data_IF_311947395969
#
_entry.id   IF_311947395969
#
_cell.length_a   1.000
_cell.length_b   1.000
_cell.length_c   1.000
_cell.angle_alpha   90.00
_cell.angle_beta   90.00
_cell.angle_gamma   90.00
#
_symmetry.space_group_name_H-M   'P 1'
#
loop_
_entity.id
_entity.type
_entity.pdbx_description
1 polymer ?
#
# COMPACT_ATOMS: atom_id res chain seq x y z
N UNK A 1 -51.71 -3.19 -46.89
CA UNK A 1 -50.63 -4.60 -46.73
C UNK A 1 -49.31 -3.48 -46.81
N UNK A 2 -49.11 -2.27 -45.51
CA UNK A 2 -47.76 -1.55 -45.70
C UNK A 2 -48.41 -1.20 -43.89
N UNK A 3 -48.61 -1.85 -43.00
CA UNK A 3 -48.56 -1.74 -41.82
C UNK A 3 -47.60 -2.60 -41.12
N UNK A 4 -47.35 -4.15 -41.25
CA UNK A 4 -47.02 -5.05 -40.91
C UNK A 4 -45.20 -4.67 -40.98
N UNK A 5 -44.63 -4.53 -41.86
CA UNK A 5 -43.34 -4.31 -42.07
C UNK A 5 -42.82 -2.79 -40.98
N UNK A 6 -43.56 -2.50 -40.65
CA UNK A 6 -43.24 -1.14 -39.80
C UNK A 6 -42.89 -1.65 -38.40
N UNK A 7 -44.18 -2.25 -37.67
CA UNK A 7 -44.01 -3.08 -36.81
C UNK A 7 -42.49 -3.99 -36.63
N UNK A 8 -42.49 -4.92 -37.42
CA UNK A 8 -41.60 -5.91 -37.03
C UNK A 8 -40.52 -5.13 -37.17
N UNK A 9 -39.56 -3.76 -37.69
CA UNK A 9 -38.85 -3.23 -37.88
C UNK A 9 -38.16 -2.50 -36.39
N UNK A 10 -39.62 -2.04 -35.37
CA UNK A 10 -39.08 -1.59 -34.59
C UNK A 10 -39.15 -2.76 -33.55
N UNK A 11 -39.28 -4.01 -33.69
CA UNK A 11 -38.99 -4.97 -32.58
C UNK A 11 -37.56 -5.13 -33.18
N UNK A 12 -37.46 -5.40 -34.17
CA UNK A 12 -36.08 -5.76 -34.46
C UNK A 12 -34.87 -4.60 -33.69
N UNK A 13 -35.04 -3.37 -34.03
CA UNK A 13 -34.72 -2.23 -33.36
C UNK A 13 -34.43 -2.11 -31.40
N UNK A 14 -35.56 -2.84 -31.24
CA UNK A 14 -35.63 -2.78 -29.63
C UNK A 14 -34.96 -4.08 -29.27
N UNK A 15 -34.73 -4.89 -29.86
CA UNK A 15 -33.74 -6.10 -29.21
C UNK A 15 -32.55 -5.99 -29.54
N UNK A 16 -32.19 -5.17 -30.48
CA UNK A 16 -30.71 -4.69 -31.09
C UNK A 16 -30.36 -3.71 -29.76
N UNK A 17 -31.24 -3.00 -29.23
CA UNK A 17 -30.94 -1.95 -28.12
C UNK A 17 -30.60 -2.88 -26.85
N UNK A 18 -31.37 -3.79 -26.73
CA UNK A 18 -31.56 -4.48 -25.18
C UNK A 18 -29.90 -5.22 -25.20
N UNK A 19 -29.57 -5.54 -26.53
CA UNK A 19 -28.36 -6.38 -26.69
C UNK A 19 -27.54 -5.73 -27.05
N UNK A 20 -27.36 -4.39 -27.14
CA UNK A 20 -25.99 -3.19 -26.98
C UNK A 20 -26.19 -2.85 -25.21
N UNK A 21 -27.22 -2.24 -24.95
CA UNK A 21 -26.75 -2.60 -23.41
C UNK A 21 -25.90 -3.47 -22.16
N UNK A 22 -26.22 -4.77 -22.54
CA UNK A 22 -26.11 -5.88 -21.96
C UNK A 22 -24.85 -5.95 -22.31
N UNK A 23 -23.96 -5.64 -23.77
CA UNK A 23 -22.73 -5.75 -24.02
C UNK A 23 -22.11 -4.16 -23.42
N UNK A 24 -22.65 -3.37 -23.16
CA UNK A 24 -21.68 -2.25 -22.67
C UNK A 24 -21.82 -2.54 -21.25
N UNK A 25 -22.73 -3.12 -20.72
CA UNK A 25 -22.58 -3.41 -19.13
C UNK A 25 -21.62 -4.78 -18.63
N UNK A 26 -21.72 -5.66 -19.61
CA UNK A 26 -20.57 -6.49 -19.42
C UNK A 26 -19.20 -6.05 -19.45
N UNK A 27 -18.62 -4.50 -20.63
CA UNK A 27 -17.55 -3.96 -20.90
C UNK A 27 -17.09 -3.53 -19.10
N UNK A 28 -18.19 -2.82 -19.20
CA UNK A 28 -17.71 -2.05 -17.60
C UNK A 28 -17.55 -2.69 -16.28
N UNK A 29 -18.26 -3.86 -16.38
CA UNK A 29 -17.53 -4.96 -15.33
C UNK A 29 -16.16 -4.68 -15.67
N UNK A 30 -16.30 -5.77 -17.03
CA UNK A 30 -14.73 -6.14 -17.12
C UNK A 30 -13.88 -4.89 -16.85
N UNK A 31 -14.04 -3.72 -17.52
CA UNK A 31 -13.39 -2.64 -17.09
C UNK A 31 -13.19 -2.17 -15.76
N UNK A 32 -13.92 -2.18 -14.62
CA UNK A 32 -13.78 -1.80 -13.61
C UNK A 32 -13.09 -2.75 -12.73
N UNK A 33 -12.78 -4.44 -13.50
CA UNK A 33 -12.07 -5.38 -12.52
C UNK A 33 -10.53 -5.24 -13.08
N UNK A 34 -10.11 -4.64 -14.67
CA UNK A 34 -9.06 -4.30 -15.24
C UNK A 34 -8.51 -3.22 -14.35
N UNK A 35 -9.21 -2.29 -14.11
CA UNK A 35 -8.52 -1.12 -13.08
C UNK A 35 -8.64 -1.13 -11.43
N UNK A 36 -9.22 -2.63 -11.54
CA UNK A 36 -9.06 -2.91 -9.81
C UNK A 36 -7.28 -3.54 -9.79
N UNK A 37 -6.43 -4.16 -10.34
CA UNK A 37 -5.47 -3.86 -10.31
C UNK A 37 -4.70 -2.91 -10.44
N UNK A 38 -4.70 -1.91 -9.61
CA UNK A 38 -3.67 -0.87 -9.00
C UNK A 38 -2.77 -1.64 -8.03
N UNK A 39 -1.29 -1.41 -8.45
CA UNK A 39 -0.19 -2.17 -7.94
C UNK A 39 -0.34 -1.02 -6.28
N UNK A 40 -0.21 -1.99 -5.33
CA UNK A 40 -0.16 -1.32 -4.21
C UNK A 40 1.02 0.28 -4.27
N UNK A 41 0.30 1.31 -3.62
CA UNK A 41 1.64 2.45 -3.73
C UNK A 41 2.60 1.77 -2.93
N UNK A 42 3.62 2.29 -2.91
CA UNK A 42 5.19 1.91 -2.36
C UNK A 42 5.56 2.76 -1.48
N UNK A 43 5.59 3.10 -0.39
CA UNK A 43 5.20 4.07 0.64
C UNK A 43 6.52 3.92 1.51
N UNK A 44 7.49 5.05 1.33
CA UNK A 44 8.61 5.24 1.96
C UNK A 44 8.93 6.23 2.77
N UNK A 45 8.88 5.97 4.00
CA UNK A 45 9.40 6.54 4.72
C UNK A 45 10.58 7.03 5.31
N UNK A 46 11.27 8.30 5.86
CA UNK A 46 12.63 8.32 6.60
C UNK A 46 12.18 9.64 8.03
N UNK A 47 12.84 9.18 9.26
CA UNK A 47 12.87 10.43 9.99
C UNK A 47 13.46 9.96 11.30
N UNK A 48 13.80 11.32 11.45
CA UNK A 48 14.89 11.60 12.15
C UNK A 48 14.40 11.64 13.45
N UNK A 49 14.25 10.36 14.40
CA UNK A 49 13.80 10.39 15.74
C UNK A 49 14.33 10.91 16.83
N UNK A 50 16.05 11.39 16.82
CA UNK A 50 16.88 11.54 17.69
C UNK A 50 17.53 10.87 18.87
N UNK A 51 16.39 10.09 19.15
CA UNK A 51 16.55 8.76 20.29
C UNK A 51 15.96 7.99 20.51
N UNK A 52 15.78 6.55 20.21
CA UNK A 52 15.09 5.75 20.46
C UNK A 52 15.45 4.77 21.42
N UNK A 53 15.74 4.92 22.36
CA UNK A 53 16.43 4.22 23.81
C UNK A 53 15.12 3.86 24.65
N UNK A 54 14.32 5.24 24.35
CA UNK A 54 12.56 4.99 25.59
C UNK A 54 11.68 3.89 24.57
N UNK A 55 10.70 3.26 25.63
CA UNK A 55 10.04 2.65 25.07
C UNK A 55 8.84 2.93 24.37
N UNK A 56 8.33 4.35 24.96
CA UNK A 56 7.39 5.42 24.18
C UNK A 56 8.07 5.64 22.47
N UNK A 57 8.80 5.92 22.44
CA UNK A 57 9.63 6.17 21.29
C UNK A 57 9.66 5.15 20.16
N UNK A 58 9.79 3.97 20.70
CA UNK A 58 10.16 2.63 19.86
C UNK A 58 8.51 2.43 19.37
N UNK A 59 7.63 2.92 20.06
CA UNK A 59 6.08 2.29 20.11
C UNK A 59 5.86 3.72 19.16
N UNK A 60 6.17 4.48 19.07
CA UNK A 60 5.55 5.56 18.43
C UNK A 60 5.81 5.20 16.95
N UNK A 61 7.09 4.55 16.66
CA UNK A 61 8.10 4.15 15.41
C UNK A 61 7.12 2.71 14.91
N UNK A 62 6.29 1.92 15.62
CA UNK A 62 5.69 1.12 15.51
C UNK A 62 4.32 1.33 14.83
N UNK A 63 3.67 2.86 15.65
CA UNK A 63 2.54 2.49 15.25
C UNK A 63 2.67 4.02 13.80
N UNK A 64 3.68 4.42 13.66
CA UNK A 64 3.62 5.38 12.15
C UNK A 64 3.92 4.08 11.34
N UNK A 65 4.64 3.29 11.38
CA UNK A 65 4.57 2.42 10.67
C UNK A 65 3.65 1.80 9.84
N UNK A 66 2.64 1.16 10.93
CA UNK A 66 1.32 0.70 11.26
C UNK A 66 0.10 1.26 10.49
N UNK A 67 -0.14 3.11 11.27
CA UNK A 67 -1.26 3.85 11.02
C UNK A 67 -0.97 4.80 9.00
N UNK A 68 0.63 4.91 8.57
CA UNK A 68 0.76 5.32 7.66
C UNK A 68 0.55 3.94 6.41
N UNK A 69 0.35 3.12 6.66
CA UNK A 69 1.06 2.11 5.75
C UNK A 69 2.32 1.97 5.28
N UNK A 70 3.62 2.64 5.88
CA UNK A 70 4.58 2.45 4.99
C UNK A 70 4.96 1.06 4.70
N UNK A 71 6.13 1.15 3.61
CA UNK A 71 6.00 -0.21 3.00
C UNK A 71 7.74 -0.29 3.63
N UNK A 72 8.31 0.70 3.47
CA UNK A 72 10.27 0.83 3.52
C UNK A 72 10.03 2.28 5.03
N UNK A 73 10.67 1.73 5.95
CA UNK A 73 11.02 2.79 6.70
C UNK A 73 12.57 2.93 7.52
N UNK A 74 12.67 4.20 7.47
CA UNK A 74 14.39 4.70 7.50
C UNK A 74 14.42 5.64 9.29
N UNK A 75 15.19 4.73 9.99
CA UNK A 75 14.94 5.60 11.20
C UNK A 75 16.49 6.44 11.24
N UNK A 76 16.94 7.42 11.47
CA UNK A 76 18.10 8.13 11.40
C UNK A 76 18.15 8.77 13.37
N UNK A 77 19.29 9.02 13.63
CA UNK A 77 20.01 9.46 15.07
C UNK A 77 18.94 8.33 15.81
N UNK A 78 19.11 7.13 15.72
CA UNK A 78 18.43 5.99 17.13
C UNK A 78 19.38 6.10 18.32
N UNK A 79 20.66 6.23 18.26
CA UNK A 79 21.57 6.39 19.50
C UNK A 79 21.70 5.21 20.32
N UNK A 80 21.19 3.66 19.72
CA UNK A 80 20.75 2.59 20.41
C UNK A 80 22.36 2.04 20.30
N UNK A 81 22.31 1.38 22.21
CA UNK A 81 23.56 0.75 22.08
C UNK A 81 23.56 -0.73 21.44
N UNK A 82 24.94 -1.01 20.70
CA UNK A 82 24.77 -2.43 20.31
C UNK A 82 24.42 -3.46 20.56
N UNK A 83 24.47 -3.35 22.11
CA UNK A 83 24.18 -4.82 23.21
C UNK A 83 22.40 -5.19 22.88
N UNK A 84 21.85 -3.44 22.84
CA UNK A 84 20.39 -3.87 22.82
C UNK A 84 19.52 -4.14 21.24
N UNK A 85 20.30 -3.64 20.54
CA UNK A 85 19.78 -3.19 19.18
C UNK A 85 18.91 -3.87 18.50
N UNK A 86 19.02 -5.27 18.59
CA UNK A 86 18.21 -6.44 17.89
C UNK A 86 16.57 -6.29 18.70
N UNK A 87 16.86 -6.05 19.93
CA UNK A 87 15.60 -6.20 20.44
C UNK A 87 14.84 -5.07 20.74
N UNK A 88 15.58 -3.57 20.16
CA UNK A 88 14.62 -2.74 20.09
C UNK A 88 14.14 -2.28 18.74
N UNK A 89 15.10 -2.79 17.67
CA UNK A 89 14.68 -2.66 16.53
C UNK A 89 13.19 -3.84 16.28
N UNK A 90 13.34 -5.01 16.41
CA UNK A 90 12.88 -6.12 16.22
C UNK A 90 10.98 -5.81 17.03
N UNK A 91 11.29 -4.91 17.82
CA UNK A 91 9.77 -4.10 18.57
C UNK A 91 9.49 -2.94 17.64
N UNK A 92 10.40 -1.70 17.23
CA UNK A 92 10.09 -0.88 16.68
C UNK A 92 9.55 -1.15 15.22
N UNK A 93 10.16 -2.16 14.66
CA UNK A 93 9.83 -2.81 13.17
C UNK A 93 8.72 -3.19 13.08
N UNK A 94 8.00 -3.81 14.31
CA UNK A 94 7.09 -4.56 14.16
C UNK A 94 7.43 -6.22 13.85
N UNK A 95 8.65 -6.84 14.09
CA UNK A 95 8.87 -8.26 13.14
C UNK A 95 9.60 -8.10 11.49
N UNK A 96 9.26 -6.86 10.90
CA UNK A 96 10.26 -6.29 9.53
C UNK A 96 11.61 -6.78 10.01
N UNK A 97 12.16 -7.83 8.67
CA UNK A 97 13.67 -7.62 8.60
C UNK A 97 14.20 -6.15 9.10
N UNK A 98 15.08 -5.88 8.86
CA UNK A 98 15.78 -4.59 9.22
C UNK A 98 17.56 -5.05 9.33
N UNK A 99 18.07 -3.65 8.87
CA UNK A 99 19.69 -3.43 8.74
C UNK A 99 19.91 -1.75 9.46
N UNK A 100 21.37 -2.22 10.04
CA UNK A 100 21.63 -1.27 10.48
C UNK A 100 23.03 -0.86 9.91
N UNK A 101 23.83 0.60 10.55
CA UNK A 101 25.17 0.66 10.55
C UNK A 101 26.16 0.29 11.86
N UNK A 102 25.09 -0.08 12.67
CA UNK A 102 25.88 -0.44 13.77
C UNK A 102 27.30 -0.88 14.04
N UNK A 103 27.62 -2.26 13.27
CA UNK A 103 29.11 -2.36 13.33
C UNK A 103 30.35 -1.30 12.56
N UNK A 104 29.75 -0.23 12.05
CA UNK A 104 30.55 0.91 11.83
C UNK A 104 30.91 2.21 12.66
N UNK A 105 29.94 1.71 13.81
CA UNK A 105 29.85 3.14 14.34
C UNK A 105 30.26 2.99 15.84
N UNK A 106 31.15 2.95 16.22
CA UNK A 106 32.00 3.35 17.79
C UNK A 106 30.81 3.83 19.15
N UNK A 107 29.98 4.75 18.50
CA UNK A 107 29.09 5.67 19.31
C UNK A 107 27.87 5.33 19.50
N UNK A 108 27.61 3.86 18.52
CA UNK A 108 26.49 3.41 18.95
C UNK A 108 25.47 3.76 17.42
N UNK A 109 24.33 2.81 17.20
CA UNK A 109 23.59 2.59 15.88
C UNK A 109 22.95 4.31 15.39
N UNK A 110 23.31 4.41 14.25
CA UNK A 110 22.96 5.90 13.86
C UNK A 110 21.68 5.92 12.84
N UNK A 111 21.24 4.50 11.80
CA UNK A 111 20.56 4.40 10.76
C UNK A 111 20.40 2.79 11.09
N UNK A 112 18.94 3.33 11.13
CA UNK A 112 18.01 1.43 10.63
C UNK A 112 17.48 1.71 9.78
N UNK A 113 17.16 0.60 8.55
CA UNK A 113 16.08 0.50 7.23
C UNK A 113 15.33 -0.84 7.96
N UNK A 114 14.31 -0.57 7.70
CA UNK A 114 13.35 -1.82 7.80
C UNK A 114 12.15 -1.55 6.55
#
# INVERSE_FOLDING_TARGET
MHTANKYEALNEAEVLEENIEDVLEGTSSIAKDLSAEEVPDLNIAMWNIRSMNKKKKQKDVLNFIREENINVCGIIETHIKPVVLSKVANFAFGGWEWVSNSSLSIAGCRILIG
#
